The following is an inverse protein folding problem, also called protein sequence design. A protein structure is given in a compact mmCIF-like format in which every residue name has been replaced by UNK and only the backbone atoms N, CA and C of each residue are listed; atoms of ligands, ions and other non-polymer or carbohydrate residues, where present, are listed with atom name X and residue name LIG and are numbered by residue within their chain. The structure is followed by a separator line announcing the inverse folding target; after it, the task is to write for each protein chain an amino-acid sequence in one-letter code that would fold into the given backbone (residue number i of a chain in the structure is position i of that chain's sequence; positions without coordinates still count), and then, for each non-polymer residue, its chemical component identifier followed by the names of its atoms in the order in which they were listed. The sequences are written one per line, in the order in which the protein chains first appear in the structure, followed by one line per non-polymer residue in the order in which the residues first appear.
data_IF_141981712492
#
_entry.id   IF_141981712492
#
_cell.length_a   1.000
_cell.length_b   1.000
_cell.length_c   1.000
_cell.angle_alpha   90.00
_cell.angle_beta   90.00
_cell.angle_gamma   90.00
#
_symmetry.space_group_name_H-M   'P 1'
#
loop_
_entity.id
_entity.type
_entity.pdbx_description
1 polymer ?
#
# COMPACT_ATOMS: atom_id res chain seq x y z
N UNK A 1 19.74 2.78 -6.23
CA UNK A 1 18.56 2.72 -5.70
C UNK A 1 18.46 2.53 -4.09
N UNK A 2 17.94 3.43 -3.57
CA UNK A 2 17.54 3.07 -2.17
C UNK A 2 16.73 1.45 -1.74
N UNK A 3 17.31 0.45 -1.03
CA UNK A 3 16.58 -0.58 -0.79
C UNK A 3 14.97 -0.44 -0.50
N UNK A 4 14.74 0.14 0.69
CA UNK A 4 12.80 0.45 0.76
C UNK A 4 12.49 0.92 -0.66
N UNK A 5 13.17 1.86 -1.54
CA UNK A 5 12.78 2.25 -2.44
C UNK A 5 12.25 1.55 -3.68
N UNK A 6 13.49 0.56 -4.01
CA UNK A 6 13.16 -0.61 -4.76
C UNK A 6 11.71 -1.69 -4.09
N UNK A 7 12.23 -2.22 -2.67
CA UNK A 7 11.07 -2.68 -2.15
C UNK A 7 9.67 -2.41 -2.43
N UNK A 8 9.52 -1.22 -2.28
CA UNK A 8 8.27 -0.43 -1.96
C UNK A 8 7.65 -0.82 -3.50
N UNK A 9 8.62 -0.23 -4.37
CA UNK A 9 8.17 -0.42 -6.26
C UNK A 9 7.96 -1.39 -6.92
N UNK A 10 8.43 -2.67 -5.91
CA UNK A 10 8.68 -3.84 -7.15
C UNK A 10 7.91 -5.17 -5.89
N UNK A 11 8.03 -4.47 -4.71
CA UNK A 11 7.09 -5.58 -3.79
C UNK A 11 5.95 -5.23 -3.68
N UNK A 12 5.40 -4.24 -2.51
CA UNK A 12 3.74 -3.49 -1.99
C UNK A 12 3.44 -3.37 -3.22
N UNK A 13 3.80 -2.05 -3.91
CA UNK A 13 3.11 -1.22 -4.83
C UNK A 13 2.32 -1.79 -5.75
N UNK A 14 2.86 -2.99 -6.46
CA UNK A 14 1.72 -3.22 -7.82
C UNK A 14 0.90 -4.32 -6.95
N UNK A 15 1.09 -4.50 -5.37
CA UNK A 15 0.23 -5.72 -4.71
C UNK A 15 -0.96 -4.80 -4.29
N UNK A 16 -0.97 -3.22 -3.81
CA UNK A 16 -1.91 -2.33 -2.91
C UNK A 16 -2.86 -1.97 -3.93
N UNK A 17 -4.62 -2.33 -3.74
CA UNK A 17 -5.02 -1.63 -5.08
C UNK A 17 -5.20 -0.57 -5.28
N UNK A 18 -5.81 0.14 -5.92
CA UNK A 18 -5.94 1.98 -6.06
C UNK A 18 -6.74 2.46 -5.16
N UNK A 19 -7.30 1.95 -4.76
CA UNK A 19 -7.92 2.59 -3.28
C UNK A 19 -6.99 2.58 -2.00
N UNK A 20 -6.25 1.81 -1.71
CA UNK A 20 -5.22 1.54 -1.21
C UNK A 20 -3.96 2.29 -1.42
N UNK A 21 -3.36 2.94 -2.38
CA UNK A 21 -2.48 3.52 -2.67
C UNK A 21 -2.95 5.08 -2.72
N UNK A 22 -4.52 5.39 -3.15
CA UNK A 22 -5.14 6.67 -2.51
C UNK A 22 -5.44 6.95 -1.38
N UNK A 23 -5.48 6.02 -0.33
CA UNK A 23 -5.78 6.36 1.05
C UNK A 23 -4.00 6.48 1.84
N UNK A 24 -3.36 5.76 1.25
CA UNK A 24 -1.92 5.80 1.42
C UNK A 24 -1.24 7.32 1.24
N UNK A 25 -1.73 7.63 -0.03
CA UNK A 25 -1.14 9.44 -0.38
C UNK A 25 -1.95 10.57 0.38
N UNK A 26 -3.25 10.27 0.74
CA UNK A 26 -3.66 11.09 1.75
C UNK A 26 -3.23 11.34 2.84
N UNK A 27 -3.52 9.75 3.55
CA UNK A 27 -2.73 9.82 4.99
C UNK A 27 -1.00 10.53 4.85
N UNK A 28 -0.36 10.02 4.15
CA UNK A 28 1.09 10.58 4.61
C UNK A 28 0.91 12.31 3.69
N UNK A 29 0.48 12.41 3.41
CA UNK A 29 -0.25 14.03 2.94
C UNK A 29 -0.71 14.80 4.16
N UNK A 30 -1.81 14.39 4.80
CA UNK A 30 -2.11 15.24 5.76
C UNK A 30 -1.95 14.79 7.36
N UNK A 31 -0.09 13.86 7.71
CA UNK A 31 0.39 13.56 8.63
C UNK A 31 -0.95 12.95 9.44
N UNK A 32 -1.58 11.89 8.94
CA UNK A 32 -2.96 10.81 9.80
C UNK A 32 -2.12 10.56 11.19
N UNK A 33 -2.68 11.00 12.25
CA UNK A 33 -1.84 10.50 13.27
C UNK A 33 -2.27 8.88 13.87
N UNK A 34 -3.51 8.19 12.80
CA UNK A 34 -3.63 6.81 12.41
C UNK A 34 -2.66 6.06 11.95
N UNK A 35 -2.05 6.77 11.10
CA UNK A 35 -0.73 6.02 10.48
C UNK A 35 0.50 6.03 11.46
N UNK A 36 0.73 5.11 11.96
CA UNK A 36 2.07 5.25 13.30
C UNK A 36 2.82 4.50 12.96
N UNK A 37 4.11 5.09 13.20
CA UNK A 37 5.58 4.19 13.33
C UNK A 37 5.98 3.01 14.54
N UNK A 38 6.46 1.79 14.41
CA UNK A 38 7.01 1.21 15.61
C UNK A 38 5.87 0.60 15.59
N UNK A 39 5.12 -0.22 14.90
CA UNK A 39 3.41 -0.42 15.90
C UNK A 39 3.18 -1.33 14.19
N UNK A 40 2.01 -2.52 14.14
CA UNK A 40 1.08 -2.81 12.85
C UNK A 40 0.03 -2.47 13.61
N UNK A 41 -0.79 -2.40 14.92
CA UNK A 41 -1.80 -2.27 15.08
C UNK A 41 -2.22 -2.09 17.13
N UNK A 42 -2.49 -0.66 17.02
CA UNK A 42 -3.64 -0.68 18.55
C UNK A 42 -4.95 -0.77 18.50
N UNK A 43 -5.32 -1.27 19.58
CA UNK A 43 -4.59 -1.68 20.20
C UNK A 43 -4.16 -3.23 20.34
N UNK A 44 -3.01 -3.63 21.05
CA UNK A 44 -2.12 -4.42 20.67
C UNK A 44 -2.71 -6.14 20.56
N UNK A 45 -2.91 -6.70 19.44
CA UNK A 45 -3.32 -7.86 19.42
C UNK A 45 -2.93 -8.89 20.79
N UNK A 46 -4.34 -9.17 21.25
CA UNK A 46 -4.57 -10.27 22.19
C UNK A 46 -5.34 -11.15 22.56
N UNK A 47 -5.75 -12.20 23.59
CA UNK A 47 -6.73 -12.64 23.26
C UNK A 47 -8.11 -11.49 23.96
N UNK A 48 -9.11 -11.54 23.38
CA UNK A 48 -10.52 -10.84 24.09
C UNK A 48 -9.85 -9.58 22.88
N UNK A 49 -9.06 -8.97 22.28
CA UNK A 49 -8.94 -8.04 21.75
C UNK A 49 -9.00 -7.73 20.09
N UNK A 50 -9.84 -9.39 19.56
CA UNK A 50 -9.87 -9.35 18.29
C UNK A 50 -10.43 -8.46 17.52
N UNK A 51 -11.64 -8.20 17.89
CA UNK A 51 -12.89 -7.53 17.70
C UNK A 51 -12.58 -5.95 17.77
N UNK A 52 -11.87 -5.63 18.53
CA UNK A 52 -12.04 -4.19 18.67
C UNK A 52 -11.51 -3.14 17.15
N UNK A 53 -11.83 -2.62 17.32
CA UNK A 53 -11.41 -1.32 16.27
C UNK A 53 -10.05 -1.34 16.39
N UNK A 54 -9.29 -1.19 15.33
CA UNK A 54 -7.86 -1.22 15.17
C UNK A 54 -7.84 0.60 14.78
N UNK A 55 -7.62 1.11 16.25
CA UNK A 55 -7.12 2.77 16.12
C UNK A 55 -6.29 3.72 15.69
N UNK A 56 -5.24 2.83 15.85
CA UNK A 56 -4.24 3.65 15.04
C UNK A 56 -3.01 1.82 14.25
N UNK A 57 -2.56 2.27 13.46
CA UNK A 57 -1.71 1.25 12.58
C UNK A 57 -0.92 1.46 11.69
N UNK A 58 0.14 0.51 12.22
CA UNK A 58 1.31 0.68 10.58
C UNK A 58 0.96 0.43 9.69
N UNK A 59 1.86 0.58 8.61
CA UNK A 59 1.72 1.22 7.23
C UNK A 59 1.17 0.36 6.45
N UNK A 60 1.30 -1.08 6.74
CA UNK A 60 0.48 -2.45 5.87
C UNK A 60 -0.59 -2.47 6.55
N UNK A 61 -1.13 -1.97 7.50
CA UNK A 61 -2.35 -2.56 8.11
C UNK A 61 -3.12 -1.18 7.75
N UNK A 62 -2.59 0.12 8.16
CA UNK A 62 -3.18 1.62 7.53
C UNK A 62 -3.73 1.46 5.89
N UNK A 63 -3.07 0.71 5.11
CA UNK A 63 -3.80 0.69 3.67
C UNK A 63 -4.64 -0.32 3.70
N UNK A 64 -4.65 -1.87 4.37
CA UNK A 64 -5.95 -2.43 4.98
C UNK A 64 -7.11 -1.29 5.68
N UNK A 65 -6.93 -1.08 6.19
CA UNK A 65 -7.82 -0.17 7.27
C UNK A 65 -8.27 1.13 6.16
N UNK A 66 -7.73 1.78 5.78
CA UNK A 66 -8.65 3.00 4.82
C UNK A 66 -8.17 2.76 3.49
N UNK A 67 -7.75 1.71 2.92
CA UNK A 67 -7.85 1.57 1.18
C UNK A 67 -8.89 0.15 1.11
N UNK A 68 -8.83 -0.76 2.00
CA UNK A 68 -9.39 -1.84 1.60
C UNK A 68 -10.73 -2.16 2.51
N UNK A 69 -10.86 -1.59 3.60
CA UNK A 69 -12.34 -1.62 4.31
C UNK A 69 -12.38 -2.17 5.58
N UNK A 70 -11.24 -2.54 6.13
CA UNK A 70 -11.07 -3.26 7.08
C UNK A 70 -10.93 -2.46 8.43
N UNK A 71 -11.75 -3.66 9.52
CA UNK A 71 -11.68 -2.75 10.92
C UNK A 71 -11.24 -3.04 12.19
N UNK A 72 -10.79 -4.37 12.75
CA UNK A 72 -10.76 -4.63 13.33
C UNK A 72 -9.11 -5.48 13.81
N UNK A 73 -8.89 -5.45 15.05
CA UNK A 73 -7.39 -5.48 14.93
C UNK A 73 -6.89 -6.80 14.38
N UNK A 74 -7.96 -8.10 14.43
CA UNK A 74 -7.51 -9.00 13.85
C UNK A 74 -7.36 -8.89 11.91
N UNK A 75 -8.41 -8.44 11.44
CA UNK A 75 -8.63 -8.19 9.99
C UNK A 75 -7.60 -7.49 9.77
N UNK A 76 -7.10 -6.38 10.46
CA UNK A 76 -5.73 -5.34 9.85
C UNK A 76 -4.60 -6.56 10.33
N UNK A 77 -4.21 -6.70 11.00
CA UNK A 77 -2.85 -7.94 11.32
C UNK A 77 -2.80 -8.99 10.45
N UNK A 78 -4.20 -9.98 10.06
CA UNK A 78 -3.96 -11.04 8.82
C UNK A 78 -3.49 -9.75 7.80
N UNK A 79 -4.13 -8.97 7.41
CA UNK A 79 -3.81 -8.55 6.35
C UNK A 79 -2.38 -7.65 6.40
N UNK A 80 -2.13 -7.46 7.04
CA UNK A 80 0.07 -6.92 7.12
C UNK A 80 0.64 -7.97 7.16
N UNK A 81 0.39 -9.53 7.72
CA UNK A 81 1.03 -10.39 7.77
C UNK A 81 0.88 -11.20 6.22
N UNK A 82 0.00 -11.16 5.66
CA UNK A 82 -0.48 -11.70 3.83
C UNK A 82 0.41 -10.72 3.35
N UNK A 83 0.45 -9.32 3.46
CA UNK A 83 1.12 -8.43 2.34
C UNK A 83 2.47 -8.15 2.90
N UNK A 84 3.18 -8.68 4.14
CA UNK A 84 4.49 -8.90 4.25
C UNK A 84 5.08 -9.84 3.41
N UNK A 85 4.21 -11.27 3.18
CA UNK A 85 4.66 -12.23 3.17
C UNK A 85 4.84 -12.33 1.40
N UNK A 86 3.75 -11.50 0.92
CA UNK A 86 3.05 -11.79 -0.63
C UNK A 86 4.55 -10.77 -1.39
N UNK A 87 5.00 -9.55 -0.66
CA UNK A 87 6.08 -8.97 -1.01
C UNK A 87 6.82 -9.74 -0.87
N UNK A 88 7.15 -10.24 0.12
CA UNK A 88 8.63 -10.93 0.06
C UNK A 88 8.86 -12.61 -0.74
N UNK A 89 7.84 -13.11 -1.30
CA UNK A 89 7.85 -13.88 -2.35
C UNK A 89 7.57 -13.30 -3.72
N UNK A 90 6.88 -12.43 -3.50
CA UNK A 90 7.07 -11.54 -5.14
C UNK A 90 8.61 -10.82 -5.38
N UNK A 91 9.03 -11.22 -4.34
CA UNK A 91 11.11 -9.96 -4.78
C UNK A 91 11.79 -11.50 -4.47
N UNK A 92 11.24 -12.74 -4.27
CA UNK A 92 12.33 -13.82 -4.09
C UNK A 92 13.56 -13.72 -3.05
N UNK A 93 13.00 -12.51 -1.88
CA UNK A 93 13.97 -12.43 -0.77
C UNK A 93 12.92 -12.00 0.50
N UNK A 94 13.29 -12.95 1.56
CA UNK A 94 12.56 -12.88 3.01
C UNK A 94 12.05 -11.92 3.74
N UNK A 95 13.66 -11.29 3.57
CA UNK A 95 14.04 -10.31 4.71
C UNK A 95 13.40 -8.66 3.98
N UNK A 96 13.37 -8.74 2.27
CA UNK A 96 12.75 -7.55 1.87
C UNK A 96 11.78 -6.55 2.73
N UNK A 97 10.66 -7.71 3.13
CA UNK A 97 9.55 -6.65 3.63
C UNK A 97 9.72 -6.24 5.47
N UNK A 98 10.82 -6.91 6.15
CA UNK A 98 11.33 -6.52 7.20
C UNK A 98 11.91 -5.19 6.85
N UNK A 99 12.90 -5.59 5.80
CA UNK A 99 13.93 -4.16 5.60
C UNK A 99 13.44 -2.81 5.28
N UNK A 100 12.13 -3.15 4.33
CA UNK A 100 11.42 -1.93 4.44
C UNK A 100 10.10 -1.21 5.66
N UNK A 101 9.88 -2.37 6.34
CA UNK A 101 8.90 -1.74 7.64
C UNK A 101 9.92 -1.22 8.44
N UNK A 102 11.58 -1.77 8.66
CA UNK A 102 12.37 -1.17 9.44
C UNK A 102 12.86 0.42 9.32
N UNK A 103 13.03 0.27 8.04
CA UNK A 103 13.36 2.10 6.93
C UNK A 103 12.00 2.82 7.70
N UNK A 104 10.81 2.03 7.21
CA UNK A 104 9.27 3.18 7.52
C UNK A 104 9.39 3.13 9.03
N UNK A 105 9.98 2.68 9.88
CA UNK A 105 10.03 2.87 11.24
C UNK A 105 10.95 3.49 12.06
N UNK A 106 11.99 3.34 11.95
CA UNK A 106 13.29 4.16 11.99
C UNK A 106 13.56 5.67 11.28
N UNK A 107 12.95 5.66 10.45
CA UNK A 107 13.50 7.34 9.67
C UNK A 107 12.47 8.01 10.34
N UNK A 108 13.37 9.43 10.25
CA UNK A 108 12.11 10.44 11.32
C UNK A 108 10.99 10.84 10.32
N UNK A 109 10.04 10.50 10.90
CA UNK A 109 8.69 11.33 10.32
C UNK A 109 8.42 11.95 9.29
N UNK A 110 8.90 13.02 8.90
CA UNK A 110 8.28 13.58 8.42
C UNK A 110 9.64 13.24 6.77
N UNK A 111 10.62 12.52 7.17
CA UNK A 111 11.48 12.42 5.82
C UNK A 111 10.72 11.31 5.14
N UNK A 112 10.11 10.45 6.55
CA UNK A 112 9.42 9.16 5.64
C UNK A 112 8.39 9.81 4.64
N UNK A 113 7.39 10.64 5.54
CA UNK A 113 6.71 10.74 4.54
C UNK A 113 6.65 11.24 3.42
N UNK A 114 7.55 12.23 3.44
CA UNK A 114 7.85 13.36 2.31
C UNK A 114 8.34 11.94 0.91
N UNK A 115 9.03 11.18 1.30
CA UNK A 115 9.89 9.86 0.70
C UNK A 115 9.16 9.08 -0.03
N UNK A 116 7.92 8.59 0.97
CA UNK A 116 7.06 7.52 0.63
C UNK A 116 5.55 8.27 -0.24
N UNK A 117 5.10 9.31 0.27
CA UNK A 117 4.29 10.11 -0.54
C UNK A 117 5.05 10.13 -1.96
N UNK A 118 6.40 10.35 -2.10
CA UNK A 118 6.70 10.40 -3.64
C UNK A 118 6.18 9.68 -4.58
N UNK A 119 6.82 8.27 -3.73
CA UNK A 119 6.45 6.91 -4.13
C UNK A 119 4.82 6.47 -4.90
N UNK A 120 4.43 6.73 -3.53
CA UNK A 120 2.99 6.58 -3.86
C UNK A 120 2.45 7.80 -5.02
N UNK A 121 2.65 8.53 -5.33
CA UNK A 121 2.51 9.29 -6.43
C UNK A 121 2.97 8.93 -7.67
N UNK A 122 4.03 8.61 -7.79
CA UNK A 122 4.79 8.06 -9.05
C UNK A 122 3.79 6.84 -9.39
N UNK A 123 3.30 5.84 -8.46
CA UNK A 123 2.69 4.78 -8.89
C UNK A 123 1.28 4.75 -8.78
N UNK A 124 0.67 5.71 -8.43
CA UNK A 124 -0.80 6.32 -8.79
C UNK A 124 -0.71 7.10 -10.45
N UNK A 125 0.28 7.62 -10.62
CA UNK A 125 0.52 8.24 -11.98
C UNK A 125 0.61 7.01 -12.83
N UNK A 126 1.56 6.67 -12.78
CA UNK A 126 1.65 5.27 -13.90
C UNK A 126 0.50 4.39 -14.29
N UNK A 127 -0.38 4.14 -12.79
CA UNK A 127 -1.59 3.55 -13.14
C UNK A 127 -2.49 4.47 -13.73
N UNK A 128 -3.00 5.58 -14.07
CA UNK A 128 -3.77 6.67 -14.50
C UNK A 128 -3.43 6.38 -16.00
N UNK A 129 -1.83 6.44 -16.53
CA UNK A 129 -1.53 6.36 -17.72
C UNK A 129 -1.59 5.22 -18.25
N UNK A 130 -1.54 3.90 -17.46
CA UNK A 130 -1.79 2.75 -18.22
C UNK A 130 -3.26 2.20 -18.24
N UNK A 131 -4.68 3.28 -17.89
CA UNK A 131 -5.66 2.76 -17.90
C UNK A 131 -5.97 3.81 -19.20
N UNK A 132 -5.17 5.03 -19.51
CA UNK A 132 -5.75 5.67 -20.23
C UNK A 132 -5.32 5.29 -22.04
N UNK A 133 -4.27 4.52 -21.82
CA UNK A 133 -3.75 3.71 -22.97
C UNK A 133 -4.58 2.53 -23.42
N UNK A 134 -5.27 1.86 -22.22
CA UNK A 134 -5.87 0.36 -22.63
C UNK A 134 -7.56 1.44 -22.99
N UNK A 135 -7.88 2.06 -22.21
CA UNK A 135 -9.36 2.71 -22.83
C UNK A 135 -9.20 3.41 -24.54
N UNK A 136 -7.86 3.65 -24.70
CA UNK A 136 -8.05 4.51 -26.19
C UNK A 136 -7.65 2.97 -27.33
N UNK A 137 -6.52 2.40 -26.42
CA UNK A 137 -6.68 0.81 -27.47
C UNK A 137 -8.20 0.38 -27.55
N UNK A 138 -8.89 0.00 -26.80
CA UNK A 138 -10.24 -0.70 -26.74
C UNK A 138 -11.51 0.57 -27.11
N UNK A 139 -11.08 1.80 -27.63
CA UNK A 139 -12.32 2.20 -28.46
C UNK A 139 -11.55 2.77 -30.06
N UNK A 140 -10.22 2.03 -30.00
CA UNK A 140 -9.61 1.97 -31.79
C UNK A 140 -10.34 0.55 -32.45
N UNK A 141 -10.07 -0.29 -31.41
CA UNK A 141 -10.60 -2.11 -31.96
C UNK A 141 -12.03 -2.17 -32.38
N UNK A 142 -12.43 -1.02 -31.60
CA UNK A 142 -14.32 -1.30 -31.60
C UNK A 142 -14.47 -0.37 -33.11
N UNK A 143 -13.99 0.88 -33.32
CA UNK A 143 -14.16 1.21 -34.37
C UNK A 143 -13.99 0.54 -35.51
N UNK A 144 -12.87 -0.73 -35.46
CA UNK A 144 -12.05 -1.01 -36.85
C UNK A 144 -12.97 -2.29 -37.19
N UNK A 145 -13.98 -2.71 -35.84
CA UNK A 145 -14.57 -3.79 -36.06
C UNK A 145 -16.10 -3.39 -36.67
N UNK A 146 -16.41 -1.74 -36.60
CA UNK A 146 -17.84 -1.47 -37.12
C UNK A 146 -17.29 -0.93 -38.11
N UNK A 147 -16.65 -0.89 -38.74
CA UNK A 147 -15.95 -0.17 -40.36
C UNK A 147 -15.72 -1.65 -41.10
N UNK A 148 -16.03 -2.58 -40.35
CA UNK A 148 -15.93 -4.07 -41.78
C UNK A 148 -17.11 -5.24 -41.38
N UNK A 149 -18.56 -4.64 -41.30
CA UNK A 149 -19.46 -5.24 -41.61
C UNK A 149 -20.46 -4.06 -42.40
#
# INVERSE_FOLDING_TARGET
MEPWRYIFRRGFAPLLSSSALNALQEGLKQDDPALVQGCVVFPKPMPGFWELPAVAVGLLAYVGREGEGLFSVFEVSEFHERLKEAAAQKLGQMEAATLFLDWFDKTPRDIMRKHLLQETHLELRKRKTASRIREKQSLSERITSSTNQ
#
